data_IF_330637645162
#
_entry.id   IF_330637645162
#
_cell.length_a   1.000
_cell.length_b   1.000
_cell.length_c   1.000
_cell.angle_alpha   90.00
_cell.angle_beta   90.00
_cell.angle_gamma   90.00
#
_symmetry.space_group_name_H-M   'P 1'
#
loop_
_entity.id
_entity.type
_entity.pdbx_description
1 polymer ?
#
# COMPACT_ATOMS: atom_id res chain seq x y z
N UNK A 1 -18.97 39.73 -16.58
CA UNK A 1 -19.71 38.43 -17.55
C UNK A 1 -18.48 37.72 -17.62
N UNK A 2 -18.19 36.06 -17.36
CA UNK A 2 -17.42 35.01 -17.83
C UNK A 2 -15.51 35.38 -17.65
N UNK A 3 -15.15 35.12 -16.75
CA UNK A 3 -14.60 33.52 -16.70
C UNK A 3 -13.64 33.25 -17.87
N UNK A 4 -12.59 33.02 -17.71
CA UNK A 4 -11.88 31.11 -17.79
C UNK A 4 -10.24 31.85 -18.09
N UNK A 5 -9.46 31.22 -18.00
CA UNK A 5 -8.89 30.13 -17.10
C UNK A 5 -7.40 29.85 -16.74
N UNK A 6 -6.71 29.94 -15.77
CA UNK A 6 -5.69 30.21 -16.04
C UNK A 6 -4.88 28.36 -16.58
N UNK A 7 -4.25 28.60 -17.02
CA UNK A 7 -3.06 27.49 -17.66
C UNK A 7 -2.09 26.85 -17.19
N UNK A 8 -2.73 26.32 -16.14
CA UNK A 8 -1.64 25.57 -15.40
C UNK A 8 -1.71 23.75 -15.67
N UNK A 9 -1.03 23.24 -16.70
CA UNK A 9 -0.85 22.14 -16.97
C UNK A 9 0.64 22.01 -17.74
N UNK A 10 1.90 21.64 -16.61
CA UNK A 10 2.00 20.09 -16.92
C UNK A 10 2.81 19.53 -15.50
N UNK A 11 2.31 18.87 -14.88
CA UNK A 11 2.73 18.23 -13.68
C UNK A 11 1.75 17.06 -14.31
N UNK A 12 2.77 16.11 -14.77
CA UNK A 12 2.73 14.65 -14.71
C UNK A 12 4.10 13.59 -15.23
N UNK A 13 4.64 14.12 -14.72
CA UNK A 13 6.32 13.31 -14.89
C UNK A 13 6.27 12.97 -13.27
N UNK A 14 5.79 12.57 -12.73
CA UNK A 14 6.31 12.09 -11.03
C UNK A 14 5.36 10.66 -10.83
N UNK A 15 5.55 9.99 -11.52
CA UNK A 15 4.78 8.83 -11.50
C UNK A 15 5.93 7.14 -11.19
N UNK A 16 6.90 7.43 -11.15
CA UNK A 16 7.53 6.30 -11.12
C UNK A 16 8.23 6.75 -9.40
N UNK A 17 6.62 6.38 -8.18
CA UNK A 17 6.89 6.89 -6.68
C UNK A 17 8.38 5.70 -6.38
N UNK A 18 9.69 6.21 -6.11
CA UNK A 18 9.74 5.57 -4.98
C UNK A 18 9.21 5.03 -3.50
N UNK A 19 8.72 3.05 -3.54
CA UNK A 19 8.06 3.17 -1.94
C UNK A 19 9.09 3.88 -0.75
N UNK A 20 8.00 4.38 -0.64
CA UNK A 20 8.40 5.12 0.59
C UNK A 20 7.56 4.72 2.22
N UNK A 21 7.60 4.94 3.58
CA UNK A 21 7.20 4.51 4.52
C UNK A 21 5.34 5.12 4.41
N UNK A 22 5.25 6.29 3.57
CA UNK A 22 3.71 6.92 3.17
C UNK A 22 3.03 6.16 2.34
N UNK A 23 3.89 4.84 1.39
CA UNK A 23 3.30 4.33 0.23
C UNK A 23 2.06 3.10 0.84
N UNK A 24 1.24 3.01 0.18
CA UNK A 24 -0.05 2.62 0.85
C UNK A 24 0.06 1.43 -0.42
N UNK A 25 -0.65 0.15 -0.04
CA UNK A 25 -0.84 -1.09 -0.18
C UNK A 25 -2.48 -1.19 -1.33
N UNK A 26 -2.67 -2.00 -1.47
CA UNK A 26 -3.70 -2.33 -1.94
C UNK A 26 -4.31 -3.55 -0.92
N UNK A 27 -5.39 -3.18 -0.45
CA UNK A 27 -6.03 -4.14 0.59
C UNK A 27 -6.65 -5.33 -0.60
N UNK A 28 -6.27 -6.53 -0.33
CA UNK A 28 -6.11 -7.78 -0.88
C UNK A 28 -7.66 -8.28 -0.63
N UNK A 29 -7.30 -8.40 0.07
CA UNK A 29 -8.50 -9.47 1.54
C UNK A 29 -8.50 -8.88 2.97
N UNK A 30 -9.88 -9.34 3.29
CA UNK A 30 -10.43 -9.26 4.87
C UNK A 30 -11.26 -10.20 5.05
N UNK A 31 -10.60 -11.08 5.75
CA UNK A 31 -11.75 -12.32 6.37
C UNK A 31 -12.00 -12.33 7.95
N UNK A 32 -12.31 -13.11 8.38
CA UNK A 32 -12.62 -12.64 10.15
C UNK A 32 -11.53 -13.51 10.98
N UNK A 33 -10.67 -12.13 11.39
CA UNK A 33 -9.49 -12.35 11.60
C UNK A 33 -8.13 -11.58 11.45
N UNK A 34 -8.47 -11.74 9.76
CA UNK A 34 -6.77 -11.33 9.07
C UNK A 34 -7.52 -10.52 8.23
N UNK A 35 -6.33 -9.20 7.79
CA UNK A 35 -6.40 -8.55 6.73
C UNK A 35 -5.11 -8.74 5.82
N UNK A 36 -5.06 -8.67 4.61
CA UNK A 36 -4.04 -8.94 3.54
C UNK A 36 -4.09 -7.93 3.03
N UNK A 37 -3.07 -6.98 2.66
CA UNK A 37 -2.34 -5.87 1.50
C UNK A 37 -1.04 -6.47 0.68
N UNK A 38 -1.84 -6.30 -0.54
CA UNK A 38 -0.83 -6.24 -1.79
C UNK A 38 -0.27 -4.99 -1.44
N UNK A 39 1.10 -5.14 -1.51
CA UNK A 39 2.29 -4.10 -1.52
C UNK A 39 3.51 -4.10 -2.30
N UNK A 40 4.16 -3.25 -2.89
CA UNK A 40 5.48 -3.73 -3.19
C UNK A 40 6.73 -4.34 -2.14
N UNK A 41 7.36 -4.89 -2.95
CA UNK A 41 8.69 -5.17 -1.92
C UNK A 41 9.72 -4.11 -1.36
N UNK A 42 9.51 -4.17 -0.22
CA UNK A 42 10.46 -3.16 0.59
C UNK A 42 12.14 -3.23 0.20
N UNK A 43 12.80 -2.73 0.17
CA UNK A 43 14.48 -2.64 -0.27
C UNK A 43 15.19 -3.82 0.91
N UNK A 44 15.22 -4.96 0.89
CA UNK A 44 15.98 -5.63 2.12
C UNK A 44 15.51 -7.24 1.90
N UNK A 45 15.72 -7.90 2.63
CA UNK A 45 16.35 -9.58 3.17
C UNK A 45 14.53 -9.98 3.50
N UNK A 46 14.19 -8.70 4.72
CA UNK A 46 13.23 -8.93 5.56
C UNK A 46 11.96 -8.13 4.09
N UNK A 47 11.05 -8.35 3.66
CA UNK A 47 10.14 -7.41 3.22
C UNK A 47 9.26 -7.31 4.63
N UNK A 48 9.05 -5.78 5.02
CA UNK A 48 8.32 -5.50 6.28
C UNK A 48 6.96 -4.34 5.21
N UNK A 49 5.85 -3.94 6.15
CA UNK A 49 5.16 -3.61 5.32
C UNK A 49 5.43 -1.91 5.75
N UNK A 50 4.68 -0.79 4.79
CA UNK A 50 5.15 0.61 5.25
C UNK A 50 4.17 0.67 6.59
N UNK A 51 4.49 2.24 6.98
CA UNK A 51 3.61 2.67 8.24
C UNK A 51 2.30 3.11 7.34
N UNK A 52 2.18 3.57 5.97
CA UNK A 52 0.91 3.32 5.44
C UNK A 52 -0.03 1.77 5.91
N UNK A 53 0.62 1.08 5.02
CA UNK A 53 -0.18 -0.08 5.15
C UNK A 53 -0.25 -1.05 6.19
N UNK A 54 -0.05 -0.38 7.65
CA UNK A 54 0.47 -1.00 8.63
C UNK A 54 -1.34 -0.25 9.60
N UNK A 55 -1.65 1.11 9.06
CA UNK A 55 -2.74 1.99 9.09
C UNK A 55 -4.14 1.41 8.41
N UNK A 56 -3.73 1.21 7.39
CA UNK A 56 -4.99 0.52 6.11
C UNK A 56 -5.05 -0.82 7.06
N UNK A 57 -4.33 -1.61 7.21
CA UNK A 57 -4.67 -2.63 8.28
C UNK A 57 -6.01 -2.19 9.63
N UNK A 58 -5.22 -1.64 10.09
CA UNK A 58 -6.27 -0.80 11.35
C UNK A 58 -7.28 -0.46 11.38
N UNK A 59 -7.17 0.76 9.91
CA UNK A 59 -8.62 1.33 9.06
C UNK A 59 -9.43 -0.05 9.30
N UNK A 60 -9.16 -1.39 8.73
CA UNK A 60 -10.21 -2.55 7.91
C UNK A 60 -10.18 -3.15 9.46
N UNK A 61 -9.67 -3.28 10.31
CA UNK A 61 -9.34 -4.49 11.43
C UNK A 61 -8.68 -3.59 12.88
N UNK A 62 -9.49 -2.85 13.70
CA UNK A 62 -8.63 -2.22 15.17
C UNK A 62 -8.09 -3.49 15.59
N UNK A 63 -6.56 -2.98 15.67
CA UNK A 63 -6.12 -3.53 16.38
C UNK A 63 -5.13 -4.10 15.91
N UNK A 64 -5.06 -4.50 14.22
CA UNK A 64 -4.55 -5.17 13.47
C UNK A 64 -2.52 -5.37 13.49
N UNK A 65 -2.44 -6.57 13.68
CA UNK A 65 -0.87 -6.61 13.91
C UNK A 65 -0.52 -6.98 12.97
N UNK A 66 1.22 -6.89 12.48
CA UNK A 66 1.55 -7.22 11.18
C UNK A 66 2.30 -8.96 11.66
N UNK A 67 2.04 -9.97 11.13
CA UNK A 67 2.32 -11.25 11.42
C UNK A 67 3.36 -11.41 10.03
N UNK A 68 3.02 -11.38 8.33
CA UNK A 68 4.12 -12.38 7.72
C UNK A 68 3.87 -11.40 6.25
N UNK A 69 5.04 -11.35 5.08
CA UNK A 69 5.06 -11.15 4.13
C UNK A 69 5.27 -11.98 3.46
N UNK A 70 4.87 -12.58 1.93
CA UNK A 70 4.87 -13.37 1.10
C UNK A 70 5.05 -12.85 -0.02
N UNK A 71 6.17 -13.43 -1.70
CA UNK A 71 5.61 -12.84 -2.79
C UNK A 71 4.53 -13.55 -2.97
N UNK A 72 3.75 -12.40 -4.03
CA UNK A 72 2.62 -12.44 -4.04
C UNK A 72 2.74 -14.00 -5.60
N UNK A 73 1.64 -14.80 -5.48
CA UNK A 73 1.75 -15.64 -6.60
C UNK A 73 1.19 -15.00 -8.46
N UNK A 74 0.96 -13.89 -8.09
CA UNK A 74 -0.27 -12.77 -8.95
C UNK A 74 1.03 -12.32 -9.32
N UNK A 75 0.99 -11.63 -9.01
CA UNK A 75 2.72 -10.40 -9.32
C UNK A 75 3.76 -10.63 -8.86
N UNK A 76 4.74 -10.78 -9.32
CA UNK A 76 6.06 -11.39 -8.60
C UNK A 76 6.86 -9.87 -8.40
N UNK A 77 6.56 -8.87 -8.54
CA UNK A 77 6.91 -7.89 -7.54
C UNK A 77 6.25 -7.50 -6.33
N UNK A 78 5.36 -7.91 -6.31
CA UNK A 78 4.31 -7.73 -5.32
C UNK A 78 4.50 -8.71 -3.89
N UNK A 79 4.09 -8.30 -2.95
CA UNK A 79 4.05 -9.09 -1.83
C UNK A 79 2.59 -8.93 -0.82
N UNK A 80 2.16 -10.20 -0.41
CA UNK A 80 1.31 -10.42 0.40
C UNK A 80 1.40 -10.17 1.80
N UNK A 81 0.90 -8.68 2.39
CA UNK A 81 1.17 -8.45 3.81
C UNK A 81 0.34 -8.65 4.69
N UNK A 82 0.02 -10.18 5.25
CA UNK A 82 -0.65 -10.15 6.26
C UNK A 82 -0.40 -9.84 7.52
N UNK A 83 -1.56 -9.58 8.35
CA UNK A 83 -2.11 -8.57 9.53
C UNK A 83 -3.04 -9.44 9.87
N UNK A 84 -3.04 -9.99 11.36
CA UNK A 84 -3.97 -10.76 12.61
C UNK A 84 -4.59 -9.28 13.01
N UNK A 85 -5.96 -9.37 13.09
CA UNK A 85 -7.31 -9.13 13.77
C UNK A 85 -6.87 -9.88 15.24
#
# INVERSE_FOLDING_TARGET
>A
MRAICVLLFPVLLLACGSVTEDTPGQIYRVKSGSVTILGAKNHGAEAKPTRRMIEQAQEACPGASYRSAVPSVEDFNMYEYTFSC
#
